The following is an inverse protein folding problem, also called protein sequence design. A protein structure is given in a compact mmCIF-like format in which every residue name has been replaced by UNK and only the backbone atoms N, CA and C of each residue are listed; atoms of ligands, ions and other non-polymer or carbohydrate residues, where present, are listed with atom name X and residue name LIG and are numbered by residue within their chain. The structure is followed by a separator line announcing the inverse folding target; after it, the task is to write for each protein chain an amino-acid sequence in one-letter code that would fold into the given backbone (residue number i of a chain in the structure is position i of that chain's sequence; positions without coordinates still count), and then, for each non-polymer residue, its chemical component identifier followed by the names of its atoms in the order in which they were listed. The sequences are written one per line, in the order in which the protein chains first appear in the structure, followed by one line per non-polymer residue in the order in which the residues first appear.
data_IF_454583571835
#
_entry.id   IF_454583571835
#
_cell.length_a   1.000
_cell.length_b   1.000
_cell.length_c   1.000
_cell.angle_alpha   90.00
_cell.angle_beta   90.00
_cell.angle_gamma   90.00
#
_symmetry.space_group_name_H-M   'P 1'
#
loop_
_entity.id
_entity.type
_entity.pdbx_description
1 polymer ?
#
# COMPACT_ATOMS: atom_id res chain seq x y z
N UNK A 1 31.58 -1.32 -7.82
CA UNK A 1 30.44 -0.81 -7.66
C UNK A 1 30.30 -1.02 -6.00
N UNK A 2 30.19 0.30 -5.05
CA UNK A 2 29.46 0.36 -3.82
C UNK A 2 28.27 -0.56 -3.52
N UNK A 3 27.96 -1.34 -2.63
CA UNK A 3 27.05 -2.21 -2.49
C UNK A 3 26.30 -1.40 -2.31
N UNK A 4 25.00 -2.00 -2.30
CA UNK A 4 23.93 -0.75 -1.90
C UNK A 4 23.66 -1.26 -0.34
N UNK A 5 23.48 -0.35 0.48
CA UNK A 5 23.47 -0.70 2.05
C UNK A 5 22.33 -1.40 2.39
N UNK A 6 22.19 -2.52 2.99
CA UNK A 6 21.21 -3.17 3.41
C UNK A 6 19.63 -2.79 4.49
N UNK A 7 18.80 -2.47 4.32
CA UNK A 7 17.29 -2.21 5.02
C UNK A 7 17.67 -2.67 6.55
N UNK A 8 17.27 -2.23 7.36
CA UNK A 8 17.29 -2.29 9.01
C UNK A 8 15.97 -2.80 9.18
N UNK A 9 15.59 -3.42 9.81
CA UNK A 9 14.30 -3.84 10.67
C UNK A 9 13.58 -4.57 9.63
N UNK A 10 13.82 -4.87 8.15
CA UNK A 10 13.05 -5.51 7.23
C UNK A 10 13.52 -7.12 6.90
N UNK A 11 12.49 -8.31 7.24
CA UNK A 11 12.67 -9.40 6.75
C UNK A 11 12.22 -9.73 5.08
N UNK A 12 13.27 -10.23 4.15
CA UNK A 12 13.19 -9.82 2.76
C UNK A 12 13.21 -11.98 2.53
N UNK A 13 11.95 -12.48 1.75
CA UNK A 13 12.05 -13.61 1.71
C UNK A 13 11.73 -13.52 -0.19
N UNK A 14 12.90 -14.63 -0.74
CA UNK A 14 11.92 -15.23 -2.09
C UNK A 14 11.16 -16.02 -2.01
N UNK A 15 10.26 -15.83 -2.75
CA UNK A 15 9.05 -16.97 -2.75
C UNK A 15 9.49 -18.05 -3.79
N UNK A 16 9.26 -19.31 -3.75
CA UNK A 16 9.61 -20.12 -4.49
C UNK A 16 8.09 -20.43 -5.43
N UNK A 17 8.18 -20.90 -6.64
CA UNK A 17 7.50 -21.11 -7.60
C UNK A 17 6.11 -21.73 -7.51
N UNK A 18 6.03 -22.51 -6.29
CA UNK A 18 4.76 -22.82 -5.15
C UNK A 18 4.08 -21.86 -5.31
N UNK A 19 4.83 -21.14 -4.31
CA UNK A 19 4.31 -19.82 -3.22
C UNK A 19 3.95 -19.02 -4.29
N UNK A 20 4.22 -18.47 -5.66
CA UNK A 20 3.89 -17.27 -7.31
C UNK A 20 2.41 -18.05 -6.82
N UNK A 21 2.56 -19.56 -7.76
CA UNK A 21 1.63 -19.90 -8.18
C UNK A 21 0.40 -19.97 -7.03
N UNK A 22 0.41 -20.47 -5.86
CA UNK A 22 -0.42 -20.31 -4.89
C UNK A 22 -1.24 -18.84 -4.60
N UNK A 23 -0.16 -18.01 -5.00
CA UNK A 23 -0.60 -16.53 -4.71
C UNK A 23 -1.52 -16.22 -5.86
N UNK A 24 -1.29 -16.38 -7.38
CA UNK A 24 -1.67 -16.13 -8.46
C UNK A 24 -3.43 -17.16 -8.26
N UNK A 25 -3.29 -18.55 -8.11
CA UNK A 25 -4.68 -19.33 -7.57
C UNK A 25 -6.01 -18.50 -6.82
N UNK A 26 -4.87 -18.21 -5.84
CA UNK A 26 -6.01 -17.30 -4.66
C UNK A 26 -6.57 -15.72 -4.81
N UNK A 27 -5.67 -14.87 -6.15
CA UNK A 27 -5.88 -13.77 -6.23
C UNK A 27 -6.80 -13.46 -7.35
N UNK A 28 -6.10 -14.50 -8.46
CA UNK A 28 -6.74 -14.06 -9.86
C UNK A 28 -7.80 -15.03 -10.45
N UNK A 29 -7.66 -16.26 -9.60
CA UNK A 29 -8.35 -17.68 -10.28
C UNK A 29 -9.37 -18.00 -9.04
N UNK A 30 -9.13 -17.76 -7.64
CA UNK A 30 -10.11 -18.19 -7.12
C UNK A 30 -11.36 -16.47 -6.84
N UNK A 31 -10.57 -15.88 -6.37
CA UNK A 31 -10.69 -14.60 -6.10
C UNK A 31 -10.81 -14.12 -4.71
N UNK A 32 -10.26 -14.83 -3.75
CA UNK A 32 -9.91 -15.01 -2.68
C UNK A 32 -8.90 -14.63 -2.16
N UNK A 33 -8.52 -14.13 -0.18
CA UNK A 33 -7.66 -13.78 -0.17
C UNK A 33 -6.67 -14.11 0.18
N UNK A 34 -4.85 -13.30 -0.08
CA UNK A 34 -4.03 -14.60 -0.34
C UNK A 34 -4.01 -15.19 1.08
N UNK A 35 -3.69 -16.41 1.03
CA UNK A 35 -3.54 -16.97 2.25
C UNK A 35 -1.76 -16.76 2.50
N UNK A 36 -0.88 -16.82 1.87
CA UNK A 36 0.23 -16.28 1.97
C UNK A 36 0.64 -15.25 3.13
N UNK A 37 -0.03 -14.41 3.15
CA UNK A 37 -0.41 -13.15 3.78
C UNK A 37 -0.69 -13.29 4.99
N UNK A 38 -1.93 -14.48 4.98
CA UNK A 38 -2.77 -14.89 6.48
C UNK A 38 -1.99 -15.65 7.16
N UNK A 39 -1.14 -16.44 6.93
CA UNK A 39 0.15 -16.98 7.32
C UNK A 39 1.17 -16.25 8.19
N UNK A 40 1.74 -15.07 7.47
CA UNK A 40 2.55 -14.11 7.39
C UNK A 40 3.90 -15.28 6.86
N UNK A 41 5.34 -14.48 6.81
CA UNK A 41 6.55 -15.62 6.54
C UNK A 41 6.82 -16.05 7.89
N UNK A 42 7.70 -17.04 7.46
CA UNK A 42 8.59 -17.69 9.05
C UNK A 42 8.90 -16.94 9.93
N UNK A 43 8.54 -16.25 11.32
CA UNK A 43 8.67 -15.34 12.21
C UNK A 43 7.48 -14.42 12.34
N UNK A 44 7.33 -13.77 11.76
CA UNK A 44 6.20 -12.63 12.39
C UNK A 44 4.79 -13.25 11.64
N UNK A 45 4.15 -13.02 12.82
CA UNK A 45 2.41 -14.10 12.97
C UNK A 45 2.28 -12.94 11.52
N UNK A 46 1.04 -13.96 10.70
CA UNK A 46 0.11 -13.36 10.31
C UNK A 46 -0.84 -12.59 10.96
N UNK A 47 -1.71 -11.98 9.57
CA UNK A 47 -3.25 -11.84 10.51
C UNK A 47 -3.95 -11.86 9.69
N UNK A 48 -5.01 -12.95 9.77
CA UNK A 48 -6.06 -13.25 9.14
C UNK A 48 -7.38 -11.92 8.52
N UNK A 49 -6.91 -11.28 10.19
CA UNK A 49 -8.25 -10.24 10.61
C UNK A 49 -8.30 -8.72 9.35
N UNK A 50 -6.97 -8.61 9.15
CA UNK A 50 -6.35 -7.59 8.47
C UNK A 50 -7.10 -7.38 7.13
N UNK A 51 -7.43 -6.14 6.47
CA UNK A 51 -7.21 -6.40 4.85
C UNK A 51 -6.45 -6.16 4.22
N UNK A 52 -6.71 -6.62 2.73
CA UNK A 52 -5.34 -6.83 1.51
C UNK A 52 -5.83 -5.76 0.92
N UNK A 53 -5.28 -5.56 0.41
CA UNK A 53 -4.75 -4.91 -1.32
C UNK A 53 -4.13 -5.47 -2.34
N UNK A 54 -4.40 -5.41 -3.54
CA UNK A 54 -3.60 -5.81 -4.63
C UNK A 54 -3.60 -4.16 -5.90
N UNK A 55 -2.30 -4.57 -6.38
CA UNK A 55 -2.14 -3.68 -7.28
C UNK A 55 -0.88 -4.20 -8.54
N UNK A 56 -1.83 -4.66 -9.58
CA UNK A 56 -1.00 -5.47 -10.70
C UNK A 56 -1.53 -4.61 -11.58
N UNK A 57 0.09 -4.38 -12.26
CA UNK A 57 0.41 -3.66 -13.60
C UNK A 57 0.73 -5.36 -14.85
N UNK A 58 -0.21 -5.16 -15.76
CA UNK A 58 0.00 -6.24 -16.58
C UNK A 58 0.06 -5.20 -18.15
N UNK A 59 0.95 -5.81 -19.13
CA UNK A 59 1.22 -4.85 -20.06
C UNK A 59 -0.30 -4.51 -20.66
N UNK A 60 -1.16 -4.95 -20.74
CA UNK A 60 -2.45 -4.18 -21.21
C UNK A 60 -3.00 -3.89 -20.80
N UNK A 61 -2.84 -2.81 -19.21
CA UNK A 61 -3.79 -2.22 -18.24
C UNK A 61 -3.15 -2.48 -16.90
N UNK A 62 -3.87 -2.09 -15.83
CA UNK A 62 -3.76 -2.30 -14.22
C UNK A 62 -5.44 -3.47 -13.89
N UNK A 63 -4.99 -3.83 -12.95
CA UNK A 63 -6.13 -4.82 -12.31
C UNK A 63 -5.66 -4.37 -10.59
N UNK A 64 -6.92 -3.85 -10.39
CA UNK A 64 -6.85 -3.34 -8.63
C UNK A 64 -7.67 -4.40 -8.10
N UNK A 65 -7.75 -3.98 -6.35
CA UNK A 65 -8.79 -4.92 -5.74
C UNK A 65 -8.47 -4.32 -4.15
N UNK A 66 -9.54 -4.64 -3.27
CA UNK A 66 -9.39 -4.90 -1.97
C UNK A 66 -10.20 -5.70 -1.45
N UNK A 67 -9.56 -6.39 -0.32
CA UNK A 67 -9.70 -7.60 0.42
C UNK A 67 -10.25 -7.69 1.76
N UNK A 68 -11.51 -6.69 2.22
CA UNK A 68 -11.74 -6.53 3.60
C UNK A 68 -11.89 -7.82 4.34
N UNK A 69 -12.55 -8.81 4.19
CA UNK A 69 -12.46 -9.85 4.27
C UNK A 69 -12.63 -11.24 3.44
N UNK A 70 -13.16 -11.83 2.96
CA UNK A 70 -12.57 -13.17 2.71
C UNK A 70 -12.44 -12.89 0.91
N UNK A 71 -13.26 -11.86 0.03
CA UNK A 71 -13.33 -12.13 -1.04
C UNK A 71 -12.95 -11.04 -2.26
N UNK A 72 -12.14 -10.84 -2.82
CA UNK A 72 -11.55 -9.91 -3.29
C UNK A 72 -12.69 -8.75 -4.18
N UNK A 73 -12.70 -7.44 -3.37
CA UNK A 73 -13.60 -6.68 -4.88
C UNK A 73 -12.64 -6.28 -5.85
N UNK A 74 -12.64 -6.41 -7.04
CA UNK A 74 -11.40 -5.96 -8.33
C UNK A 74 -12.56 -5.31 -8.90
N UNK A 75 -11.23 -4.49 -9.90
CA UNK A 75 -11.70 -3.46 -10.59
C UNK A 75 -11.78 -4.16 -12.12
N UNK A 76 -11.85 -5.41 -12.51
CA UNK A 76 -12.74 -6.01 -13.49
C UNK A 76 -13.65 -6.39 -12.92
N UNK A 77 -14.62 -6.16 -11.88
CA UNK A 77 -16.33 -6.35 -12.30
C UNK A 77 -17.09 -5.64 -12.36
N UNK A 78 -18.33 -5.88 -12.53
CA UNK A 78 -19.18 -5.16 -13.03
C UNK A 78 -19.51 -3.95 -12.83
N UNK A 79 -19.67 -2.51 -13.96
CA UNK A 79 -19.33 -1.15 -13.63
C UNK A 79 -17.72 -0.69 -13.50
N UNK A 80 -17.21 -1.45 -13.42
CA UNK A 80 -15.23 -1.00 -14.22
C UNK A 80 -14.97 -1.88 -14.73
N UNK A 81 -15.16 -3.12 -15.25
CA UNK A 81 -14.25 -3.58 -16.29
C UNK A 81 -13.32 -3.18 -17.83
N UNK A 82 -14.17 -2.30 -18.28
CA UNK A 82 -14.03 -1.34 -19.53
C UNK A 82 -13.09 -0.50 -18.99
N UNK A 83 -12.24 -0.36 -17.81
CA UNK A 83 -11.40 0.56 -17.24
C UNK A 83 -10.12 -0.30 -16.43
N UNK A 84 -10.33 -1.83 -16.40
CA UNK A 84 -9.35 -2.51 -16.09
C UNK A 84 -8.73 -3.77 -17.00
N UNK A 85 -7.54 -3.81 -16.66
CA UNK A 85 -6.98 -5.02 -17.34
C UNK A 85 -7.73 -6.88 -17.24
N UNK A 86 -7.99 -7.73 -17.82
CA UNK A 86 -8.21 -8.96 -17.80
C UNK A 86 -7.00 -9.29 -16.79
N UNK A 87 -7.69 -9.82 -15.98
CA UNK A 87 -6.87 -11.42 -14.40
C UNK A 87 -6.31 -11.92 -15.33
N UNK A 88 -4.88 -12.42 -14.85
CA UNK A 88 -3.86 -13.55 -15.73
C UNK A 88 -4.14 -14.72 -15.05
N UNK A 89 -5.54 -15.38 -15.21
CA UNK A 89 -6.08 -17.00 -15.22
C UNK A 89 -4.95 -17.75 -15.45
N UNK A 90 -4.75 -17.94 -16.77
CA UNK A 90 -4.07 -19.05 -17.41
C UNK A 90 -2.54 -18.84 -17.26
N UNK A 91 -1.88 -20.01 -17.01
CA UNK A 91 -0.40 -19.91 -16.72
C UNK A 91 0.29 -18.56 -18.29
N UNK A 92 -0.31 -18.99 -19.44
CA UNK A 92 0.41 -18.35 -19.99
C UNK A 92 0.08 -16.93 -20.24
N UNK A 93 -0.71 -16.23 -19.42
CA UNK A 93 -1.21 -14.70 -18.98
C UNK A 93 0.26 -14.46 -18.67
N UNK A 94 0.64 -15.13 -17.37
CA UNK A 94 1.65 -14.69 -16.67
C UNK A 94 2.86 -13.43 -17.55
N UNK A 95 3.06 -13.91 -18.95
CA UNK A 95 4.33 -12.98 -19.90
C UNK A 95 3.11 -11.66 -19.77
N UNK A 96 2.45 -11.34 -19.82
CA UNK A 96 1.90 -10.28 -19.45
C UNK A 96 2.05 -9.44 -18.19
N UNK A 97 2.81 -10.02 -17.27
CA UNK A 97 2.42 -9.78 -15.77
C UNK A 97 3.80 -8.80 -16.02
N UNK A 98 4.00 -7.04 -15.21
CA UNK A 98 5.02 -6.75 -15.04
C UNK A 98 5.03 -6.75 -13.78
N UNK A 99 4.32 -5.91 -12.93
CA UNK A 99 4.55 -6.31 -11.24
C UNK A 99 3.24 -7.00 -10.52
N UNK A 100 3.07 -7.63 -9.74
CA UNK A 100 1.82 -7.57 -9.07
C UNK A 100 2.23 -7.40 -7.46
N UNK A 101 1.51 -6.63 -6.85
CA UNK A 101 2.00 -6.51 -5.44
C UNK A 101 0.51 -6.49 -4.45
N UNK A 102 1.20 -8.01 -3.66
CA UNK A 102 -0.63 -8.08 -2.71
C UNK A 102 -0.08 -7.96 -1.88
N UNK A 103 -1.19 -6.84 -0.52
CA UNK A 103 -0.09 -6.23 0.97
C UNK A 103 -1.25 -6.37 1.45
N UNK A 104 -0.76 -6.58 2.67
CA UNK A 104 -1.40 -6.22 4.10
C UNK A 104 -0.37 -5.24 5.14
N UNK A 105 -1.27 -4.86 6.37
CA UNK A 105 -0.27 -3.76 7.10
C UNK A 105 0.52 -4.27 7.67
N UNK A 106 1.33 -5.80 7.58
CA UNK A 106 1.85 -6.73 8.71
C UNK A 106 3.09 -6.87 7.12
N UNK A 107 2.67 -7.37 5.56
CA UNK A 107 3.59 -8.01 5.05
C UNK A 107 3.39 -7.64 3.52
N UNK A 108 3.75 -7.84 2.69
CA UNK A 108 3.71 -7.69 1.45
C UNK A 108 4.16 -9.04 0.17
N UNK A 109 4.12 -9.16 -0.69
CA UNK A 109 3.57 -10.34 -1.91
C UNK A 109 4.16 -9.49 -3.16
N UNK A 110 5.30 -9.23 -3.25
CA UNK A 110 5.81 -8.90 -4.65
C UNK A 110 6.01 -10.02 -5.96
N UNK A 111 5.50 -9.65 -7.14
CA UNK A 111 6.30 -10.33 -8.05
C UNK A 111 6.41 -10.17 -9.19
N UNK A 112 7.68 -10.06 -9.66
CA UNK A 112 8.38 -9.48 -11.00
C UNK A 112 7.72 -10.22 -11.93
N UNK A 113 8.44 -9.30 -13.50
CA UNK A 113 8.00 -9.72 -14.51
C UNK A 113 7.73 -11.10 -15.01
N UNK A 114 7.15 -11.31 -15.63
CA UNK A 114 6.61 -12.16 -15.89
C UNK A 114 6.31 -13.64 -15.05
N UNK A 115 5.92 -13.25 -13.73
CA UNK A 115 6.08 -13.93 -12.83
C UNK A 115 7.18 -14.94 -12.25
N UNK A 116 8.00 -14.39 -12.87
CA UNK A 116 9.42 -15.61 -12.83
C UNK A 116 9.86 -15.54 -11.11
N UNK A 117 9.66 -14.55 -10.74
CA UNK A 117 10.24 -14.06 -9.30
C UNK A 117 9.49 -13.69 -8.77
N UNK A 118 9.24 -13.90 -7.42
CA UNK A 118 8.27 -13.53 -5.68
C UNK A 118 9.12 -13.23 -5.02
N UNK A 119 8.73 -12.36 -4.33
CA UNK A 119 9.56 -12.06 -2.56
C UNK A 119 8.33 -11.04 -1.58
N UNK A 120 8.29 -11.98 -0.38
CA UNK A 120 7.61 -11.72 0.69
C UNK A 120 8.28 -10.67 1.31
N UNK A 121 7.61 -9.83 1.81
CA UNK A 121 9.00 -8.60 2.80
C UNK A 121 8.03 -8.73 4.43
N UNK A 122 8.12 -8.31 5.61
CA UNK A 122 7.32 -7.74 6.97
C UNK A 122 8.44 -7.41 7.49
N UNK A 123 8.03 -6.96 8.84
CA UNK A 123 8.97 -6.37 9.68
C UNK A 123 9.98 -7.78 10.04
N UNK A 124 11.00 -7.66 10.52
CA UNK A 124 12.24 -7.91 10.77
C UNK A 124 11.64 -7.86 12.41
N UNK A 125 12.06 -9.22 13.23
CA UNK A 125 12.31 -9.43 14.47
C UNK A 125 13.79 -9.11 14.94
N UNK A 126 13.47 -8.32 16.55
CA UNK A 126 13.83 -7.55 17.25
C UNK A 126 14.61 -6.37 16.67
N UNK A 127 15.27 -5.66 18.15
CA UNK A 127 15.34 -3.96 17.98
C UNK A 127 16.53 -2.94 17.04
N UNK A 128 15.80 -2.14 15.70
CA UNK A 128 16.72 -1.56 15.19
C UNK A 128 17.30 0.10 15.79
N UNK A 129 18.76 0.14 16.03
CA UNK A 129 19.55 1.39 16.17
C UNK A 129 17.65 2.53 16.18
N UNK A 130 17.77 3.37 16.94
CA UNK A 130 16.71 4.57 17.17
C UNK A 130 16.82 4.94 15.98
N UNK A 131 17.91 5.74 14.95
CA UNK A 131 18.17 6.33 13.80
C UNK A 131 17.35 5.34 12.44
N UNK A 132 17.64 3.87 12.58
CA UNK A 132 17.32 3.35 11.46
C UNK A 132 15.80 2.11 11.65
N UNK A 133 15.35 2.91 13.00
CA UNK A 133 13.48 1.86 13.14
C UNK A 133 13.09 2.47 12.16
N UNK A 134 11.90 1.67 11.36
CA UNK A 134 11.02 1.43 10.26
C UNK A 134 9.99 2.60 11.06
N UNK A 135 9.85 3.40 10.31
CA UNK A 135 8.92 4.41 10.43
C UNK A 135 7.55 4.38 9.60
N UNK A 136 6.62 4.42 9.81
CA UNK A 136 5.13 4.81 9.32
C UNK A 136 5.29 5.62 8.43
N UNK A 137 4.74 5.81 7.33
CA UNK A 137 4.11 7.18 6.17
C UNK A 137 2.76 7.11 5.47
N UNK A 138 2.03 8.36 5.63
CA UNK A 138 1.11 8.17 4.50
C UNK A 138 1.08 9.25 3.40
N UNK A 139 0.96 8.74 2.07
CA UNK A 139 0.83 9.42 1.20
C UNK A 139 -0.71 9.88 0.60
N UNK A 140 -0.94 11.39 0.77
CA UNK A 140 -2.00 11.90 -0.33
C UNK A 140 -2.34 11.12 -1.37
N UNK A 141 -3.46 10.34 -1.43
CA UNK A 141 -3.61 10.19 -2.83
C UNK A 141 -4.55 11.60 -3.31
N UNK A 142 -3.65 12.04 -4.69
CA UNK A 142 -4.60 13.06 -4.94
C UNK A 142 -4.67 12.28 -6.81
N UNK A 143 -6.30 12.78 -7.07
CA UNK A 143 -6.91 12.24 -8.18
C UNK A 143 -7.30 13.70 -8.79
N UNK A 144 -7.63 13.94 -10.11
CA UNK A 144 -8.08 15.49 -10.27
C UNK A 144 -10.24 15.10 -9.73
N UNK A 145 -10.39 15.61 -9.06
CA UNK A 145 -11.44 15.26 -7.63
C UNK A 145 -12.30 16.95 -7.91
N UNK A 146 -12.80 17.30 -9.18
CA UNK A 146 -14.44 18.33 -8.57
C UNK A 146 -14.88 17.00 -8.66
N UNK A 147 -16.36 17.73 -7.84
CA UNK A 147 -17.65 16.80 -7.27
C UNK A 147 -18.34 15.82 -8.76
N UNK A 148 -17.78 15.60 -9.83
CA UNK A 148 -18.56 14.60 -10.52
C UNK A 148 -16.89 13.48 -10.84
N UNK A 149 -16.07 13.81 -10.54
CA UNK A 149 -15.05 12.52 -11.27
C UNK A 149 -14.81 11.53 -10.47
N UNK A 150 -14.81 11.29 -9.01
CA UNK A 150 -14.73 10.62 -7.79
C UNK A 150 -16.14 9.86 -8.10
N UNK A 151 -16.21 8.48 -8.78
CA UNK A 151 -17.37 7.94 -8.68
C UNK A 151 -17.06 6.51 -7.93
N UNK A 152 -18.03 6.01 -7.00
CA UNK A 152 -18.23 4.50 -6.42
C UNK A 152 -19.27 3.76 -7.10
N UNK A 153 -18.70 2.64 -7.63
CA UNK A 153 -19.59 1.82 -8.30
C UNK A 153 -20.66 1.33 -7.93
N UNK A 154 -20.87 1.47 -6.81
CA UNK A 154 -22.46 1.09 -5.58
C UNK A 154 -22.00 1.11 -4.25
N UNK A 155 -22.80 0.72 -3.28
CA UNK A 155 -22.81 1.17 -1.46
C UNK A 155 -21.80 -0.40 -1.74
N UNK A 156 -20.87 -0.37 -0.60
CA UNK A 156 -20.06 -1.33 0.05
C UNK A 156 -18.75 -1.87 -0.95
N UNK A 157 -18.51 -1.25 -2.09
CA UNK A 157 -17.79 -1.79 -2.50
C UNK A 157 -16.58 -0.69 -2.66
N UNK A 158 -15.11 -1.43 -2.06
CA UNK A 158 -14.38 -0.22 -1.53
C UNK A 158 -13.37 0.23 -3.16
N UNK A 159 -13.78 0.42 -3.94
CA UNK A 159 -13.53 0.92 -5.12
C UNK A 159 -13.82 2.05 -5.57
N UNK A 160 -12.82 2.99 -6.59
CA UNK A 160 -13.24 4.41 -6.65
C UNK A 160 -12.40 4.42 -8.13
N UNK A 161 -13.40 4.83 -9.14
CA UNK A 161 -13.13 5.17 -10.26
C UNK A 161 -12.77 7.12 -10.58
N UNK A 162 -11.37 7.25 -10.50
CA UNK A 162 -10.83 8.24 -10.67
C UNK A 162 -10.14 8.75 -11.61
N UNK A 163 -10.18 10.09 -11.92
CA UNK A 163 -9.03 10.13 -13.36
C UNK A 163 -7.26 11.16 -13.25
N UNK A 164 -6.59 10.47 -13.87
CA UNK A 164 -5.36 11.20 -13.78
C UNK A 164 -5.07 12.70 -14.73
N UNK A 165 -4.36 13.39 -14.42
CA UNK A 165 -4.51 14.57 -14.71
C UNK A 165 -3.74 14.63 -16.50
N UNK A 166 -3.34 13.31 -16.83
CA UNK A 166 -3.49 12.56 -18.45
C UNK A 166 -4.57 12.81 -18.80
N UNK A 167 -6.12 12.52 -18.23
CA UNK A 167 -7.13 12.15 -18.58
C UNK A 167 -7.27 10.84 -18.42
N UNK A 168 -6.74 9.91 -18.42
CA UNK A 168 -6.58 8.69 -18.31
C UNK A 168 -7.22 8.28 -17.04
N UNK A 169 -8.31 7.62 -16.93
CA UNK A 169 -9.28 6.60 -15.93
C UNK A 169 -8.55 5.76 -15.02
N UNK A 170 -8.50 5.64 -13.75
CA UNK A 170 -8.15 4.37 -13.16
C UNK A 170 -9.32 4.28 -11.93
N UNK A 171 -9.24 2.56 -11.41
CA UNK A 171 -9.96 2.24 -10.40
C UNK A 171 -8.69 2.39 -9.06
N UNK A 172 -9.04 2.82 -8.15
CA UNK A 172 -8.87 2.64 -7.07
C UNK A 172 -9.20 1.82 -5.97
N UNK A 173 -8.37 0.90 -4.96
CA UNK A 173 -9.23 0.03 -4.69
C UNK A 173 -9.58 0.44 -3.17
N UNK A 174 -10.16 1.77 -2.80
CA UNK A 174 -10.10 2.44 -2.05
C UNK A 174 -12.10 3.25 -2.37
N UNK A 175 -12.77 3.40 -0.93
CA UNK A 175 -14.05 4.73 -0.97
C UNK A 175 -13.17 5.98 -0.77
N UNK A 176 -13.29 6.66 -2.11
CA UNK A 176 -12.97 8.08 -2.32
C UNK A 176 -13.63 8.92 -0.89
N UNK A 177 -12.80 9.57 -0.33
CA UNK A 177 -12.98 10.82 -0.03
C UNK A 177 -11.12 11.73 -0.61
N UNK A 178 -12.37 13.24 -0.92
CA UNK A 178 -11.49 14.22 -1.34
C UNK A 178 -11.19 14.97 0.25
N UNK A 179 -9.72 15.30 -0.27
CA UNK A 179 -8.62 16.02 0.56
C UNK A 179 -9.75 16.92 0.88
N UNK A 180 -9.85 17.23 2.42
CA UNK A 180 -10.09 18.12 3.56
C UNK A 180 -9.25 18.70 4.29
N UNK A 181 -8.98 20.12 4.65
CA UNK A 181 -7.92 20.05 5.92
C UNK A 181 -8.95 21.22 6.72
N UNK A 182 -8.65 20.96 8.23
CA UNK A 182 -9.14 22.13 9.43
C UNK A 182 -8.27 22.39 10.40
N UNK A 183 -8.21 23.56 9.94
CA UNK A 183 -6.93 24.08 11.27
C UNK A 183 -7.95 24.37 12.26
N UNK A 184 -7.52 23.36 13.79
CA UNK A 184 -7.77 23.95 15.37
C UNK A 184 -7.15 24.21 16.34
N UNK A 185 -7.97 25.25 17.18
CA UNK A 185 -6.92 26.01 17.83
C UNK A 185 -6.64 25.13 19.35
N UNK A 186 -5.10 24.96 19.57
CA UNK A 186 -5.06 24.42 20.80
C UNK A 186 -5.37 25.32 22.04
N UNK A 187 -5.61 25.05 23.13
CA UNK A 187 -5.97 25.44 24.18
C UNK A 187 -4.31 26.70 24.58
N UNK A 188 -2.94 26.20 24.40
CA UNK A 188 -2.14 26.73 23.91
C UNK A 188 -1.86 27.98 23.30
N UNK A 189 -2.53 28.50 22.56
CA UNK A 189 -3.41 29.48 21.43
C UNK A 189 -2.57 29.22 20.31
N UNK A 190 -1.87 27.82 20.04
CA UNK A 190 -1.07 27.37 19.06
C UNK A 190 -2.38 26.28 17.74
N UNK A 191 -2.24 26.63 17.04
CA UNK A 191 -2.73 26.16 15.59
C UNK A 191 -2.74 24.25 14.79
N UNK A 192 -3.52 23.74 14.77
CA UNK A 192 -3.48 21.84 14.82
C UNK A 192 -3.93 21.79 13.34
N UNK A 193 -3.36 21.88 12.08
CA UNK A 193 -3.99 21.20 10.90
C UNK A 193 -4.51 19.88 10.57
N UNK A 194 -5.58 19.40 11.01
CA UNK A 194 -6.23 18.12 10.83
C UNK A 194 -6.86 18.04 9.50
N UNK A 195 -5.62 16.55 8.56
CA UNK A 195 -6.31 16.55 7.16
C UNK A 195 -7.00 15.25 7.20
N UNK A 196 -8.06 15.52 6.09
CA UNK A 196 -8.70 13.88 5.64
C UNK A 196 -8.79 13.86 4.49
N UNK A 197 -9.01 12.49 3.85
CA UNK A 197 -9.15 12.35 2.34
C UNK A 197 -8.57 10.69 2.75
N UNK A 198 -8.31 10.58 0.96
CA UNK A 198 -7.59 8.79 0.75
C UNK A 198 -6.27 8.78 0.83
N UNK A 199 -5.66 7.89 1.85
CA UNK A 199 -4.38 8.01 1.97
C UNK A 199 -3.97 6.58 1.79
N UNK A 200 -2.53 5.92 0.97
CA UNK A 200 -1.33 5.28 0.50
C UNK A 200 -0.86 5.08 2.36
N UNK A 201 -0.68 4.10 2.73
CA UNK A 201 0.42 3.99 3.52
C UNK A 201 1.82 3.16 3.53
N UNK A 202 2.70 3.12 3.71
CA UNK A 202 3.74 2.45 4.08
C UNK A 202 4.67 2.52 4.97
N UNK A 203 5.41 1.76 5.42
CA UNK A 203 6.45 1.28 6.47
C UNK A 203 7.42 1.54 5.29
N UNK A 204 8.63 2.82 5.73
CA UNK A 204 9.98 3.00 5.86
C UNK A 204 11.59 2.32 6.00
N UNK A 205 12.06 1.32 5.73
CA UNK A 205 13.41 1.36 6.05
C UNK A 205 14.00 1.87 5.82
N UNK A 206 15.51 1.70 6.82
CA UNK A 206 16.69 2.93 6.43
C UNK A 206 17.92 1.83 6.59
N UNK A 207 18.80 2.64 5.54
CA UNK A 207 19.88 2.01 5.79
C UNK A 207 20.90 3.05 6.40
N UNK A 208 22.19 2.44 6.32
CA UNK A 208 22.90 3.54 6.93
C UNK A 208 24.46 3.15 5.97
N UNK A 209 24.76 4.07 4.98
CA UNK A 209 26.11 4.08 4.48
C UNK A 209 27.41 3.29 5.47
N UNK A 210 28.07 2.70 5.22
CA UNK A 210 29.10 2.18 6.13
C UNK A 210 30.48 3.31 6.00
N UNK A 211 30.86 3.62 5.31
CA UNK A 211 31.86 4.66 4.88
C UNK A 211 31.56 5.99 5.71
N UNK A 212 30.11 6.56 4.91
CA UNK A 212 30.13 7.98 5.51
C UNK A 212 28.99 8.09 6.34
N UNK A 213 29.01 7.11 7.00
CA UNK A 213 27.67 7.11 7.93
C UNK A 213 26.29 7.64 7.72
N UNK A 214 26.25 8.08 6.30
CA UNK A 214 24.83 8.42 5.68
C UNK A 214 23.80 7.66 6.07
N UNK A 215 22.69 8.11 6.49
CA UNK A 215 20.92 7.76 6.73
C UNK A 215 20.05 7.89 5.26
N UNK A 216 19.31 6.96 4.67
CA UNK A 216 18.71 7.20 3.68
C UNK A 216 17.67 6.21 3.71
N UNK A 217 16.59 6.33 3.32
CA UNK A 217 15.56 5.15 2.94
C UNK A 217 16.10 4.26 1.99
N UNK A 218 15.88 2.90 2.37
CA UNK A 218 16.28 2.17 1.48
C UNK A 218 15.21 0.94 1.16
N UNK A 219 13.94 0.71 1.73
CA UNK A 219 12.72 0.33 1.12
C UNK A 219 11.60 0.90 1.95
N UNK A 220 10.84 0.46 0.86
CA UNK A 220 8.91 0.86 1.48
C UNK A 220 8.50 -0.37 0.96
N UNK A 221 7.59 -0.91 1.95
CA UNK A 221 6.59 -1.74 2.03
C UNK A 221 4.93 -1.13 1.86
N UNK A 222 4.49 -1.54 1.27
CA UNK A 222 3.14 -0.68 0.86
C UNK A 222 2.11 -1.39 2.30
N UNK A 223 1.45 -0.31 3.18
CA UNK A 223 0.85 -1.15 4.48
C UNK A 223 -0.85 -1.23 4.40
N UNK A 224 -1.26 -0.29 3.16
CA UNK A 224 -2.76 -0.17 3.07
C UNK A 224 -3.04 1.25 2.44
N UNK A 225 -4.49 1.15 2.72
CA UNK A 225 -4.94 2.04 2.19
C UNK A 225 -6.45 2.23 3.00
N UNK A 226 -6.35 3.13 3.21
CA UNK A 226 -7.14 3.96 3.99
C UNK A 226 -8.39 5.31 3.71
N UNK A 227 -9.42 5.84 4.00
CA UNK A 227 -10.00 6.83 3.97
C UNK A 227 -10.25 7.55 5.33
N UNK A 228 -10.14 8.84 5.32
CA UNK A 228 -10.64 9.66 6.67
C UNK A 228 -9.64 10.22 7.01
N UNK A 229 -9.30 10.25 8.21
CA UNK A 229 -7.99 11.27 9.20
C UNK A 229 -6.59 10.88 8.78
N UNK A 230 -5.56 11.93 8.47
CA UNK A 230 -3.91 11.10 8.45
C UNK A 230 -3.64 10.20 9.02
N UNK A 231 -3.39 8.25 8.58
CA UNK A 231 -3.39 7.64 9.47
C UNK A 231 -2.16 7.82 10.50
N UNK A 232 -0.84 8.60 9.84
CA UNK A 232 0.74 8.48 10.42
C UNK A 232 1.13 9.61 11.41
N UNK A 233 -0.37 10.46 11.54
CA UNK A 233 0.33 11.82 12.18
C UNK A 233 1.68 12.44 11.78
N UNK A 234 1.83 13.90 12.38
CA UNK A 234 0.66 14.60 13.39
C UNK A 234 0.05 16.07 12.45
N UNK A 235 -0.94 15.88 13.16
CA UNK A 235 -1.41 17.66 12.81
C UNK A 235 -0.71 18.68 12.83
N UNK A 236 -0.47 19.10 11.74
CA UNK A 236 0.86 20.17 11.57
C UNK A 236 0.40 21.58 11.98
N UNK A 237 1.36 22.18 12.44
CA UNK A 237 1.35 24.09 13.12
C UNK A 237 1.47 24.20 11.89
N UNK A 238 0.27 25.37 10.80
CA UNK A 238 0.66 25.92 9.58
C UNK A 238 1.54 26.75 9.53
N UNK A 239 2.24 27.43 10.97
CA UNK A 239 2.63 28.31 10.95
C UNK A 239 4.20 28.30 10.95
N UNK A 240 4.57 26.96 11.69
CA UNK A 240 5.83 26.43 11.82
C UNK A 240 6.07 25.43 11.24
N UNK A 241 5.83 24.30 10.78
CA UNK A 241 5.95 23.00 10.41
C UNK A 241 6.20 21.85 11.07
N UNK A 242 5.93 22.40 12.81
CA UNK A 242 6.45 21.65 13.60
C UNK A 242 5.48 21.03 14.10
N UNK A 243 5.76 19.50 15.05
CA UNK A 243 4.61 18.81 15.79
C UNK A 243 4.17 20.07 17.06
N UNK A 244 3.12 19.76 17.03
CA UNK A 244 2.40 20.54 18.61
C UNK A 244 2.98 19.96 19.40
N UNK A 245 3.90 21.14 20.77
CA UNK A 245 4.24 20.33 21.48
C UNK A 245 2.78 19.84 22.56
N UNK A 246 3.40 18.42 22.76
CA UNK A 246 2.86 17.57 23.94
C UNK A 246 2.19 16.53 23.03
N UNK A 247 2.65 16.10 21.49
CA UNK A 247 1.87 15.17 21.19
C UNK A 247 2.69 13.55 21.53
N UNK A 248 1.90 12.66 22.40
CA UNK A 248 2.74 11.46 22.64
C UNK A 248 2.50 10.65 22.00
N UNK A 249 3.95 10.43 21.48
CA UNK A 249 4.53 9.12 21.09
C UNK A 249 4.07 7.79 21.67
N UNK A 250 3.19 7.32 20.37
CA UNK A 250 2.47 6.15 20.54
C UNK A 250 2.95 5.53 19.65
#
# INVERSE_FOLDING_TARGET
MTEVPAPVGVAVRRLDAAEVDAVFEDVFVRGVRCRLLDTGPPGPPGDPAAPQWLLAELGDGRLTGACPRERWYRSDGPGTADLSARPPVAPADRARVLEVLVFAAHAQVRIGEGARSGWISADAPGEAPPWLRPRDRSFLLQGWTGPGHGRSPGEGVPLTVTAEPSGARAVLPVVWADFSARVRRTRGGGAVAEGAGSWLTVREYWAQDPGTGTVGVAFHRLTGIATGPKPTGPVFDPGTGDEPAGGTTW
#
